data_IF_715431380519
#
_entry.id   IF_715431380519
#
_cell.length_a   1.000
_cell.length_b   1.000
_cell.length_c   1.000
_cell.angle_alpha   90.00
_cell.angle_beta   90.00
_cell.angle_gamma   90.00
#
_symmetry.space_group_name_H-M   'P 1'
#
loop_
_entity.id
_entity.type
_entity.pdbx_description
1 polymer ?
#
# COMPACT_ATOMS: atom_id res chain seq x y z
N UNK A 1 4.80 -45.17 -5.42
CA UNK A 1 4.20 -43.82 -5.48
C UNK A 1 4.80 -42.93 -4.39
N UNK A 2 5.35 -42.14 -5.92
CA UNK A 2 6.65 -41.08 -5.29
C UNK A 2 6.21 -40.03 -5.17
N UNK A 3 6.40 -39.38 -3.86
CA UNK A 3 6.06 -37.99 -3.35
C UNK A 3 7.11 -37.39 -3.86
N UNK A 4 6.75 -36.84 -4.59
CA UNK A 4 7.27 -35.43 -5.71
C UNK A 4 7.57 -34.18 -4.04
N UNK A 5 8.85 -34.53 -3.31
CA UNK A 5 9.34 -32.91 -2.81
C UNK A 5 9.57 -31.92 -4.34
N UNK A 6 8.57 -31.08 -3.41
CA UNK A 6 8.38 -29.81 -4.60
C UNK A 6 9.95 -29.25 -3.26
N UNK A 7 10.86 -29.42 -3.94
CA UNK A 7 12.14 -28.51 -3.75
C UNK A 7 11.70 -27.01 -3.91
N UNK A 8 11.64 -25.74 -3.05
CA UNK A 8 11.71 -24.87 -2.91
C UNK A 8 12.41 -24.62 -3.94
N UNK A 9 12.20 -23.54 -4.95
CA UNK A 9 13.43 -23.40 -6.27
C UNK A 9 14.03 -22.01 -5.12
N UNK A 10 15.05 -22.41 -5.52
CA UNK A 10 16.27 -21.09 -4.74
C UNK A 10 16.08 -19.60 -5.57
N UNK A 11 14.90 -19.67 -5.87
CA UNK A 11 14.42 -18.17 -6.64
C UNK A 11 13.67 -17.56 -6.00
N UNK A 12 13.25 -18.16 -4.71
CA UNK A 12 11.83 -17.41 -4.00
C UNK A 12 12.11 -17.15 -2.67
N UNK A 13 14.01 -16.40 -2.82
CA UNK A 13 14.82 -16.27 -1.24
C UNK A 13 14.91 -15.25 -1.70
N UNK A 14 14.73 -13.94 -0.31
CA UNK A 14 15.25 -12.87 -0.97
C UNK A 14 15.85 -12.14 -0.01
N UNK A 15 16.98 -11.77 0.08
CA UNK A 15 17.76 -10.69 1.50
C UNK A 15 17.33 -9.37 1.44
N UNK A 16 17.12 -9.84 3.29
CA UNK A 16 17.04 -8.33 3.62
C UNK A 16 18.06 -7.40 3.76
N UNK A 17 17.73 -6.41 3.16
CA UNK A 17 19.31 -5.02 3.06
C UNK A 17 18.96 -3.83 4.36
N UNK A 18 17.55 -3.66 4.47
CA UNK A 18 17.72 -2.71 5.27
C UNK A 18 15.73 -3.03 5.90
N UNK A 19 15.81 -2.32 7.39
CA UNK A 19 14.58 -2.08 8.02
C UNK A 19 14.33 -0.91 8.21
N UNK A 20 13.57 -0.06 8.57
CA UNK A 20 13.23 1.29 8.53
C UNK A 20 11.82 1.45 9.32
N UNK A 21 11.86 1.84 10.75
CA UNK A 21 10.90 1.70 11.83
C UNK A 21 10.05 3.69 11.13
N UNK A 22 9.07 3.69 11.30
CA UNK A 22 8.38 4.58 11.12
C UNK A 22 7.63 5.37 12.13
N UNK A 23 7.06 4.22 12.61
CA UNK A 23 6.51 4.33 14.24
C UNK A 23 7.05 2.79 15.09
N UNK A 24 6.05 2.30 16.51
CA UNK A 24 6.55 1.54 17.24
C UNK A 24 5.56 0.63 16.47
N UNK A 25 5.11 0.53 15.72
CA UNK A 25 4.14 -0.64 15.25
C UNK A 25 4.26 -0.98 14.08
N UNK A 26 4.90 0.26 12.88
CA UNK A 26 5.00 0.12 12.10
C UNK A 26 6.50 0.56 11.15
N UNK A 27 6.82 -0.63 10.13
CA UNK A 27 7.98 -0.07 9.43
C UNK A 27 7.87 -0.70 8.02
N UNK A 28 9.17 -0.47 7.12
CA UNK A 28 9.33 -0.83 5.96
C UNK A 28 10.75 -2.08 6.03
N UNK A 29 10.37 -2.82 5.36
CA UNK A 29 11.33 -4.15 5.09
C UNK A 29 11.65 -3.96 3.74
N UNK A 30 12.92 -3.51 3.57
CA UNK A 30 13.35 -3.67 2.29
C UNK A 30 14.40 -4.62 1.70
N UNK A 31 14.61 -5.80 0.75
CA UNK A 31 15.34 -6.86 0.68
C UNK A 31 16.21 -6.49 -0.75
N UNK A 32 16.81 -7.61 -1.66
CA UNK A 32 17.01 -7.96 -3.12
C UNK A 32 15.24 -7.97 -3.74
N UNK A 33 15.55 -7.80 -5.12
CA UNK A 33 14.30 -8.18 -5.78
C UNK A 33 14.60 -9.16 -6.89
N UNK A 34 15.67 -10.01 -6.49
CA UNK A 34 15.84 -10.84 -7.38
C UNK A 34 15.26 -11.34 -8.94
N UNK A 35 15.16 -10.20 -9.52
CA UNK A 35 14.88 -10.53 -11.17
C UNK A 35 13.45 -10.13 -11.16
N UNK A 36 12.70 -10.03 -9.71
CA UNK A 36 11.04 -9.95 -9.97
C UNK A 36 10.79 -8.79 -10.74
N UNK A 37 9.94 -8.46 -11.81
CA UNK A 37 8.87 -7.89 -12.21
C UNK A 37 7.76 -7.59 -11.99
N UNK A 38 7.05 -6.17 -11.45
CA UNK A 38 6.35 -6.39 -10.83
C UNK A 38 5.74 -4.77 -11.36
N UNK A 39 4.14 -4.79 -11.41
CA UNK A 39 3.39 -3.35 -11.98
C UNK A 39 3.13 -2.57 -10.35
N UNK A 40 3.03 -1.22 -10.06
CA UNK A 40 2.41 -0.58 -9.30
C UNK A 40 1.21 -0.68 -8.75
N UNK A 41 0.75 -1.06 -7.60
CA UNK A 41 -0.26 -2.00 -7.07
C UNK A 41 -0.60 -3.16 -7.05
N UNK A 42 0.30 -3.87 -7.81
CA UNK A 42 0.45 -5.51 -7.26
C UNK A 42 0.70 -5.96 -5.93
N UNK A 43 0.96 -6.54 -5.37
CA UNK A 43 1.35 -7.61 -4.01
C UNK A 43 2.02 -8.91 -4.15
N UNK A 44 2.77 -8.90 -2.80
CA UNK A 44 3.68 -10.36 -3.22
C UNK A 44 2.97 -11.09 -2.15
N UNK A 45 3.26 -12.39 -1.54
CA UNK A 45 3.02 -12.93 -0.62
C UNK A 45 4.54 -13.53 0.17
N UNK A 46 4.66 -12.38 1.75
CA UNK A 46 6.29 -12.58 2.27
C UNK A 46 5.82 -13.46 3.47
N UNK A 47 6.83 -14.37 3.93
CA UNK A 47 6.78 -14.89 4.99
C UNK A 47 8.65 -15.65 5.19
N UNK A 48 8.72 -15.76 6.65
CA UNK A 48 10.27 -16.32 6.67
C UNK A 48 10.37 -17.55 6.26
N UNK A 49 11.77 -17.94 5.61
CA UNK A 49 12.29 -18.84 5.16
C UNK A 49 11.67 -20.00 6.45
N UNK A 50 11.50 -21.56 5.66
CA UNK A 50 10.98 -22.73 6.25
C UNK A 50 9.34 -22.30 6.77
N UNK A 51 8.82 -21.14 6.68
CA UNK A 51 7.51 -21.30 7.46
C UNK A 51 6.34 -21.44 6.72
N UNK A 52 5.62 -21.79 7.18
CA UNK A 52 4.15 -22.28 6.58
C UNK A 52 3.39 -20.86 6.47
N UNK A 53 3.60 -19.61 7.38
CA UNK A 53 2.38 -18.77 7.70
C UNK A 53 3.38 -17.43 6.23
N UNK A 54 2.56 -17.37 5.31
CA UNK A 54 2.90 -16.41 5.02
C UNK A 54 1.53 -15.11 4.57
N UNK A 55 1.90 -13.94 3.85
CA UNK A 55 1.06 -12.71 4.28
C UNK A 55 1.28 -11.71 3.31
N UNK A 56 -0.05 -11.28 2.43
CA UNK A 56 0.06 -10.56 1.24
C UNK A 56 0.41 -8.94 1.88
N UNK A 57 1.09 -8.55 1.29
CA UNK A 57 1.54 -7.32 0.78
C UNK A 57 1.88 -6.54 -0.16
N UNK A 58 1.14 -4.80 -0.58
CA UNK A 58 1.09 -4.36 -1.58
C UNK A 58 3.10 -4.08 -1.81
N UNK A 59 3.30 -4.08 -2.95
CA UNK A 59 4.79 -3.39 -2.81
C UNK A 59 4.94 -2.34 -3.03
N UNK A 60 6.21 -1.56 -1.96
CA UNK A 60 5.93 -0.47 -1.48
C UNK A 60 6.32 0.41 -2.41
N UNK A 61 7.65 -0.17 -2.83
CA UNK A 61 8.65 0.36 -3.79
C UNK A 61 8.29 0.95 -4.85
N UNK A 62 8.96 1.58 -5.82
CA UNK A 62 8.85 2.19 -7.47
C UNK A 62 8.86 0.57 -8.23
N UNK A 63 8.64 0.57 -9.30
CA UNK A 63 8.80 -0.37 -10.41
C UNK A 63 10.13 -0.49 -11.16
N UNK A 64 11.04 1.20 -11.20
CA UNK A 64 12.05 1.30 -11.59
C UNK A 64 13.04 1.10 -10.44
N UNK A 65 13.17 0.75 -9.23
CA UNK A 65 13.71 0.73 -8.04
C UNK A 65 14.59 -1.11 -8.25
N UNK A 66 15.76 -0.79 -7.56
CA UNK A 66 16.70 -2.23 -7.78
C UNK A 66 16.28 -3.08 -6.74
N UNK A 67 15.45 -2.97 -5.47
CA UNK A 67 15.20 -3.25 -4.52
C UNK A 67 13.26 -3.31 -4.42
N UNK A 68 12.99 -4.41 -3.69
CA UNK A 68 11.50 -4.71 -3.01
C UNK A 68 11.06 -3.63 -1.82
N UNK A 69 10.37 -3.01 -1.56
CA UNK A 69 9.88 -2.91 -0.11
C UNK A 69 8.61 -3.07 -0.18
N UNK A 70 8.26 -3.13 1.24
CA UNK A 70 7.44 -3.63 1.84
C UNK A 70 6.89 -2.78 3.41
N UNK A 71 5.26 -2.44 3.60
CA UNK A 71 5.30 -1.60 4.57
C UNK A 71 3.70 -2.46 5.49
N UNK A 72 5.04 -2.78 6.56
CA UNK A 72 4.47 -3.75 7.37
C UNK A 72 3.93 -3.00 8.82
N UNK A 73 2.52 -3.15 9.34
CA UNK A 73 2.24 -2.95 10.81
C UNK A 73 2.37 -4.30 11.52
N UNK A 74 2.98 -4.38 12.37
CA UNK A 74 2.37 -5.43 13.59
C UNK A 74 1.07 -5.26 13.80
N UNK A 75 0.85 -6.18 14.07
CA UNK A 75 -0.26 -7.14 14.94
C UNK A 75 -0.08 -7.93 15.76
N UNK A 76 -0.59 -7.24 17.29
CA UNK A 76 -0.13 -7.71 18.24
C UNK A 76 -0.11 -9.47 18.24
N UNK A 77 -1.30 -9.93 17.91
CA UNK A 77 -1.86 -11.20 17.78
C UNK A 77 -1.52 -11.97 16.38
N UNK A 78 0.00 -11.36 16.13
CA UNK A 78 -0.19 -11.93 14.04
C UNK A 78 0.95 -11.93 14.21
N UNK A 79 1.17 -13.91 13.60
CA UNK A 79 2.29 -14.37 14.07
C UNK A 79 3.55 -14.07 13.04
N UNK A 80 3.31 -13.38 11.43
CA UNK A 80 4.76 -13.00 10.55
C UNK A 80 4.41 -11.80 10.66
N UNK A 81 3.97 -10.73 11.04
CA UNK A 81 4.07 -9.28 10.97
C UNK A 81 5.26 -9.32 12.17
N UNK A 82 5.38 -9.85 13.14
CA UNK A 82 6.00 -9.81 14.46
C UNK A 82 7.20 -10.59 14.18
N UNK A 83 7.28 -11.76 13.50
CA UNK A 83 8.47 -12.19 12.84
C UNK A 83 9.42 -11.12 12.12
N UNK A 84 8.40 -10.65 10.81
CA UNK A 84 9.34 -9.44 10.06
C UNK A 84 9.84 -8.61 10.75
N UNK A 85 9.18 -8.10 12.02
CA UNK A 85 9.81 -6.91 12.90
C UNK A 85 11.03 -7.46 13.44
N UNK A 86 10.99 -8.42 13.73
CA UNK A 86 12.52 -8.97 14.57
C UNK A 86 13.70 -9.43 13.17
N UNK A 87 13.34 -9.47 12.04
CA UNK A 87 14.26 -9.28 11.20
C UNK A 87 15.75 -8.77 10.90
N UNK A 88 16.85 -8.97 10.61
CA UNK A 88 17.70 -7.90 10.29
C UNK A 88 18.36 -8.04 8.77
N UNK A 89 19.05 -6.75 8.50
CA UNK A 89 19.49 -6.90 7.23
C UNK A 89 20.53 -8.54 7.30
N UNK A 90 20.60 -8.90 6.14
CA UNK A 90 21.30 -10.13 5.99
C UNK A 90 20.50 -11.48 6.19
N UNK A 91 19.32 -11.79 6.77
CA UNK A 91 18.42 -12.53 6.67
C UNK A 91 17.32 -12.60 5.08
N UNK A 92 16.70 -13.81 5.36
CA UNK A 92 16.31 -13.99 3.95
C UNK A 92 14.98 -14.08 4.29
N UNK A 93 13.46 -13.37 3.27
CA UNK A 93 12.19 -13.89 2.92
C UNK A 93 12.46 -14.47 1.84
N UNK A 94 11.12 -15.75 2.03
CA UNK A 94 10.61 -16.20 0.94
C UNK A 94 9.43 -15.40 0.65
N UNK A 95 9.43 -15.20 -0.92
CA UNK A 95 8.69 -14.18 -1.43
C UNK A 95 8.11 -14.90 -3.00
N UNK A 96 6.77 -14.55 -2.43
CA UNK A 96 5.77 -15.25 -4.29
C UNK A 96 5.40 -13.95 -4.77
N UNK A 97 5.26 -13.86 -6.27
CA UNK A 97 3.97 -13.23 -6.51
C UNK A 97 4.83 -12.65 -7.97
N UNK A 98 4.59 -11.23 -8.69
CA UNK A 98 3.44 -10.53 -7.76
C UNK A 98 2.22 -10.73 -8.69
N UNK A 99 1.15 -10.57 -7.75
CA UNK A 99 -0.48 -11.04 -7.78
C UNK A 99 -0.74 -9.62 -7.61
N UNK A 100 -2.55 -9.98 -8.38
CA UNK A 100 -3.12 -8.82 -8.37
C UNK A 100 -3.14 -8.40 -9.44
N UNK A 101 -4.21 -7.12 -9.46
CA UNK A 101 -4.72 -6.18 -11.08
C UNK A 101 -5.15 -5.20 -10.70
N UNK A 102 -4.97 -4.80 -9.66
CA UNK A 102 -4.97 -3.62 -8.93
C UNK A 102 -4.33 -2.74 -9.06
N UNK A 103 -4.12 -1.69 -10.26
CA UNK A 103 -3.36 -0.50 -11.55
C UNK A 103 -4.13 0.17 -11.95
N UNK A 104 -2.99 0.98 -12.41
CA UNK A 104 -3.60 2.60 -13.28
C UNK A 104 -2.88 2.00 -14.74
N UNK A 105 -4.74 2.11 -15.61
CA UNK A 105 -4.34 1.13 -16.52
C UNK A 105 -3.36 2.61 -17.27
N UNK A 106 -2.63 2.06 -18.71
CA UNK A 106 -1.28 2.89 -19.22
C UNK A 106 -1.86 4.20 -19.65
N UNK A 107 -3.34 4.10 -20.67
CA UNK A 107 -4.04 4.73 -21.18
C UNK A 107 -4.63 6.54 -20.37
N UNK A 108 -4.97 5.85 -18.85
CA UNK A 108 -5.29 6.70 -17.72
C UNK A 108 -4.15 7.36 -17.49
N UNK A 109 -3.23 6.86 -17.45
CA UNK A 109 -1.83 7.52 -16.18
C UNK A 109 -1.56 8.71 -16.21
N UNK A 110 -1.76 9.51 -17.32
CA UNK A 110 -1.53 10.58 -17.54
C UNK A 110 -2.18 11.62 -18.38
N UNK A 111 -3.61 11.23 -18.48
CA UNK A 111 -5.30 11.51 -18.90
C UNK A 111 -6.09 12.00 -18.01
N UNK A 112 -5.95 11.14 -16.58
CA UNK A 112 -6.65 11.25 -15.45
C UNK A 112 -5.96 11.35 -14.50
N UNK A 113 -7.09 12.43 -13.29
CA UNK A 113 -6.62 12.79 -12.27
C UNK A 113 -7.47 11.48 -11.28
N UNK A 114 -5.98 11.28 -10.47
CA UNK A 114 -6.00 9.80 -9.53
C UNK A 114 -6.42 10.41 -7.95
N UNK A 115 -7.54 9.83 -7.45
CA UNK A 115 -8.41 10.38 -6.22
C UNK A 115 -7.63 9.32 -5.58
N UNK A 116 -6.12 9.19 -4.25
CA UNK A 116 -6.39 7.87 -3.47
C UNK A 116 -6.26 8.17 -2.61
N UNK A 117 -7.14 7.14 -1.81
CA UNK A 117 -7.89 7.18 -0.48
C UNK A 117 -7.66 5.80 0.23
N UNK A 118 -6.66 6.02 1.40
CA UNK A 118 -6.01 5.33 1.91
C UNK A 118 -6.45 5.23 3.71
N UNK A 119 -6.03 4.36 4.26
CA UNK A 119 -6.03 4.21 6.09
C UNK A 119 -5.59 3.50 5.97
N UNK A 120 -4.90 3.58 6.88
CA UNK A 120 -2.93 3.38 7.62
C UNK A 120 -2.36 2.90 6.57
N UNK A 121 -1.57 1.62 6.80
CA UNK A 121 -0.57 1.13 5.65
C UNK A 121 -1.60 0.62 4.62
N UNK A 122 -2.70 1.05 4.30
CA UNK A 122 -3.26 1.13 2.62
C UNK A 122 -2.84 2.17 2.04
N UNK A 123 -1.64 2.93 2.38
CA UNK A 123 -1.31 3.79 1.51
C UNK A 123 0.10 3.00 0.50
N UNK A 124 0.43 2.15 0.79
CA UNK A 124 1.30 1.23 0.13
C UNK A 124 1.06 1.22 -1.00
N UNK A 125 -0.06 0.63 -1.74
CA UNK A 125 -0.08 0.66 -3.29
C UNK A 125 0.36 2.36 -4.24
N UNK A 126 -0.46 3.16 -3.47
CA UNK A 126 -0.28 4.83 -3.37
C UNK A 126 1.12 5.15 -3.82
N UNK A 127 1.93 4.68 -2.66
CA UNK A 127 3.61 5.04 -2.78
C UNK A 127 3.70 4.42 -3.99
N UNK A 128 4.02 3.48 -4.18
CA UNK A 128 4.75 2.97 -5.15
C UNK A 128 3.97 3.31 -6.87
N UNK A 129 2.66 3.74 -6.52
CA UNK A 129 2.32 4.65 -7.79
C UNK A 129 2.59 5.98 -8.08
N UNK A 130 3.11 6.63 -7.22
CA UNK A 130 3.95 8.26 -7.10
C UNK A 130 5.19 7.91 -7.75
N UNK A 131 5.79 6.66 -7.43
CA UNK A 131 7.25 6.18 -7.15
C UNK A 131 7.69 6.36 -8.20
N UNK A 132 6.78 5.29 -8.91
CA UNK A 132 6.79 4.70 -10.40
C UNK A 132 6.62 5.67 -11.30
N UNK A 133 5.76 6.57 -11.28
CA UNK A 133 5.09 7.26 -12.63
C UNK A 133 5.22 8.91 -12.34
N UNK A 134 6.89 9.12 -12.53
CA UNK A 134 6.72 10.51 -12.33
C UNK A 134 5.96 11.26 -12.98
N UNK A 135 5.09 12.82 -12.41
CA UNK A 135 4.26 13.68 -13.30
C UNK A 135 2.76 13.05 -13.34
N UNK A 136 2.64 11.86 -12.80
CA UNK A 136 1.25 11.50 -12.29
C UNK A 136 0.30 12.89 -11.61
N UNK A 137 -0.54 12.87 -12.60
CA UNK A 137 -2.06 13.77 -11.66
C UNK A 137 -2.42 13.04 -10.11
N UNK A 138 -1.83 13.19 -8.98
CA UNK A 138 -2.78 12.95 -8.38
C UNK A 138 -3.53 13.30 -6.72
N UNK A 139 -3.84 13.59 -5.58
CA UNK A 139 -4.30 13.99 -4.53
C UNK A 139 -4.25 12.65 -3.73
N UNK A 140 -3.93 12.50 -2.71
CA UNK A 140 -4.09 11.54 -1.75
C UNK A 140 -5.01 11.84 -0.46
N UNK A 141 -5.83 11.59 -0.11
CA UNK A 141 -6.43 11.35 1.69
C UNK A 141 -6.00 10.05 2.40
N UNK A 142 -4.84 10.38 3.14
CA UNK A 142 -4.62 9.87 4.16
C UNK A 142 -5.52 9.36 5.46
N UNK A 143 -5.57 8.41 5.92
CA UNK A 143 -6.57 8.10 6.87
C UNK A 143 -5.84 7.96 8.03
N UNK A 144 -5.43 8.25 9.14
CA UNK A 144 -4.93 7.95 10.26
C UNK A 144 -5.32 7.89 11.53
N UNK A 145 -4.66 7.09 12.29
CA UNK A 145 -5.36 7.61 14.02
C UNK A 145 -5.06 9.29 14.95
N UNK A 146 -3.22 9.22 14.71
CA UNK A 146 -2.52 10.38 15.24
C UNK A 146 -1.33 10.80 14.00
N UNK A 147 -0.77 11.95 14.57
CA UNK A 147 -0.23 12.65 13.04
C UNK A 147 1.29 11.87 13.23
N UNK A 148 2.17 10.90 13.65
CA UNK A 148 2.93 10.61 13.58
C UNK A 148 2.67 9.00 12.56
N UNK A 149 1.51 8.67 12.45
CA UNK A 149 1.60 7.87 11.52
C UNK A 149 1.11 8.28 9.67
N UNK A 150 1.81 9.36 9.75
CA UNK A 150 1.84 10.10 8.44
C UNK A 150 3.11 9.36 7.48
N UNK A 151 3.15 8.05 7.12
CA UNK A 151 4.24 7.10 6.92
C UNK A 151 5.02 7.84 5.05
N UNK A 152 6.14 8.42 5.59
CA UNK A 152 6.99 8.55 4.60
C UNK A 152 6.08 9.95 4.03
N UNK A 153 5.40 10.82 4.64
CA UNK A 153 4.93 12.20 3.58
C UNK A 153 5.45 12.85 3.40
N UNK A 154 6.96 12.91 3.79
CA UNK A 154 7.47 13.82 2.88
C UNK A 154 7.99 13.29 1.30
N UNK A 155 8.08 12.64 1.10
CA UNK A 155 7.93 11.85 -0.54
C UNK A 155 6.62 11.82 -1.34
N UNK A 156 5.52 12.64 -0.56
CA UNK A 156 4.06 13.62 -1.54
C UNK A 156 4.75 15.35 -1.72
N UNK A 157 4.04 15.63 -3.06
CA UNK A 157 3.88 16.51 -3.07
C UNK A 157 2.75 17.30 -1.91
N UNK A 158 3.21 18.49 -0.93
CA UNK A 158 2.54 18.62 0.61
C UNK A 158 1.55 19.13 -0.23
N UNK A 159 1.46 19.79 -1.97
CA UNK A 159 -0.38 20.39 -1.82
C UNK A 159 -1.08 19.36 -2.87
N UNK A 160 -1.07 17.75 -2.69
CA UNK A 160 -1.51 16.94 -2.86
C UNK A 160 -1.80 15.78 -2.17
N UNK A 161 -0.93 15.97 -0.86
CA UNK A 161 -1.25 15.40 0.13
C UNK A 161 -2.12 15.69 1.35
N UNK A 162 -3.17 15.15 1.53
CA UNK A 162 -3.91 15.54 3.12
C UNK A 162 -4.20 14.75 3.86
N UNK A 163 -3.33 14.68 5.11
CA UNK A 163 -3.28 14.29 6.26
C UNK A 163 -4.71 14.31 7.02
N UNK A 164 -5.82 13.17 7.10
CA UNK A 164 -7.12 13.03 8.02
C UNK A 164 -6.42 12.36 9.41
N UNK A 165 -7.00 12.53 10.04
CA UNK A 165 -6.16 11.95 12.09
C UNK A 165 -7.43 11.98 12.73
N UNK A 166 -8.37 10.60 12.99
CA UNK A 166 -9.61 10.75 14.15
C UNK A 166 -9.60 10.52 15.06
N UNK A 167 -8.03 10.50 16.14
CA UNK A 167 -7.72 10.80 17.15
C UNK A 167 -6.93 11.96 17.84
N UNK A 168 -6.60 12.65 16.77
CA UNK A 168 -6.05 14.20 17.71
C UNK A 168 -6.51 14.99 16.45
N UNK A 169 -5.68 16.43 15.99
CA UNK A 169 -6.22 17.33 14.71
C UNK A 169 -5.15 17.35 14.06
N UNK A 170 -4.81 17.33 12.80
CA UNK A 170 -3.92 17.55 12.30
C UNK A 170 -3.73 19.04 11.36
N UNK A 171 -2.74 19.38 10.94
CA UNK A 171 -2.86 20.52 10.12
C UNK A 171 -3.69 20.74 9.09
N UNK A 172 -4.59 19.83 8.51
CA UNK A 172 -4.77 19.85 7.18
C UNK A 172 -6.71 19.70 7.76
N UNK A 173 -6.64 18.16 8.26
CA UNK A 173 -7.74 17.64 8.58
C UNK A 173 -8.34 17.17 9.96
N UNK A 174 -9.00 17.60 10.82
CA UNK A 174 -9.35 16.44 12.17
C UNK A 174 -10.43 15.71 11.97
N UNK A 175 -10.10 14.78 11.77
CA UNK A 175 -11.56 13.09 11.55
C UNK A 175 -11.46 12.34 9.83
N UNK A 176 -11.88 11.65 10.40
CA UNK A 176 -12.09 10.44 9.20
C UNK A 176 -11.66 11.04 8.15
N UNK A 177 -11.41 10.40 6.77
CA UNK A 177 -11.40 10.97 5.58
C UNK A 177 -12.84 11.01 5.15
N UNK A 178 -13.71 10.08 5.44
CA UNK A 178 -14.94 10.33 5.40
C UNK A 178 -16.10 11.72 5.50
N UNK A 179 -15.33 12.61 6.74
CA UNK A 179 -15.72 13.70 7.05
C UNK A 179 -15.47 14.63 6.21
N UNK A 180 -14.42 14.43 5.18
CA UNK A 180 -14.16 15.83 3.89
C UNK A 180 -14.54 15.21 2.74
N UNK A 181 -14.76 13.59 2.34
CA UNK A 181 -15.05 13.70 0.78
C UNK A 181 -16.64 14.52 0.54
N UNK A 182 -17.46 14.48 1.03
CA UNK A 182 -18.83 15.15 0.62
C UNK A 182 -18.45 16.17 -0.06
N UNK A 183 -17.53 17.10 0.62
CA UNK A 183 -17.65 18.54 0.27
C UNK A 183 -16.58 18.97 -0.73
N UNK A 184 -15.48 17.85 -1.09
CA UNK A 184 -14.69 17.39 -2.29
C UNK A 184 -15.47 17.39 -3.49
N UNK A 185 -15.26 18.18 -4.55
CA UNK A 185 -15.42 17.78 -5.58
C UNK A 185 -15.19 17.08 -6.80
N UNK A 186 -16.66 16.30 -7.26
CA UNK A 186 -15.82 15.21 -8.25
C UNK A 186 -16.08 15.90 -9.54
N UNK A 187 -14.85 15.39 -10.51
CA UNK A 187 -15.01 15.96 -11.77
C UNK A 187 -15.12 14.53 -12.97
N UNK A 188 -15.58 14.80 -13.55
CA UNK A 188 -15.27 13.35 -15.23
C UNK A 188 -14.05 13.06 -15.34
N UNK A 189 -13.24 13.60 -15.58
CA UNK A 189 -12.02 13.18 -15.34
C UNK A 189 -11.17 12.21 -14.17
N UNK A 190 -12.03 12.10 -13.37
CA UNK A 190 -11.08 11.55 -11.67
C UNK A 190 -11.67 10.09 -11.93
N UNK A 191 -10.31 9.32 -11.23
CA UNK A 191 -10.36 8.36 -10.63
C UNK A 191 -10.44 7.65 -9.34
N UNK A 192 -10.99 6.97 -8.42
CA UNK A 192 -10.80 6.81 -7.55
C UNK A 192 -10.28 5.28 -6.96
N UNK A 193 -8.93 5.36 -6.52
CA UNK A 193 -8.30 4.23 -5.72
C UNK A 193 -8.37 4.18 -3.94
N UNK A 194 -9.10 3.33 -3.55
CA UNK A 194 -9.03 2.88 -2.43
C UNK A 194 -8.47 1.71 -1.37
N UNK A 195 -8.17 2.13 -0.62
CA UNK A 195 -6.95 0.98 0.25
C UNK A 195 -6.89 1.13 0.92
N UNK A 196 -7.03 -0.16 2.27
CA UNK A 196 -7.07 -0.28 3.41
C UNK A 196 -8.40 -0.81 4.39
N UNK A 197 -8.94 -0.11 5.32
CA UNK A 197 -9.77 -1.04 5.95
C UNK A 197 -11.02 -1.16 5.39
N UNK A 198 -11.82 -2.62 5.82
CA UNK A 198 -13.38 -2.42 4.80
C UNK A 198 -14.34 -1.71 5.16
N UNK A 199 -14.19 -0.97 5.99
CA UNK A 199 -15.37 -0.06 6.68
C UNK A 199 -14.70 0.97 6.12
N UNK A 200 -14.00 1.71 6.28
CA UNK A 200 -13.19 3.11 5.47
C UNK A 200 -13.83 3.02 3.74
N UNK A 201 -13.41 1.70 3.26
CA UNK A 201 -13.58 1.28 2.00
C UNK A 201 -15.15 1.31 1.69
N UNK A 202 -15.70 1.02 2.51
CA UNK A 202 -17.75 0.91 2.09
C UNK A 202 -18.15 1.80 2.53
N UNK A 203 -17.92 2.86 3.33
CA UNK A 203 -18.18 4.65 3.72
C UNK A 203 -17.66 5.23 3.05
N UNK A 204 -16.69 5.36 2.34
CA UNK A 204 -16.10 6.11 0.89
C UNK A 204 -16.72 5.71 -0.40
N UNK A 205 -17.19 4.40 -0.90
CA UNK A 205 -17.78 4.05 -1.80
C UNK A 205 -18.84 4.22 -1.86
N UNK A 206 -19.59 4.41 -0.70
CA UNK A 206 -21.14 4.87 -0.74
C UNK A 206 -21.08 7.02 -1.00
N UNK A 207 -20.05 7.73 -0.36
CA UNK A 207 -20.38 8.91 -0.61
C UNK A 207 -19.91 8.73 -1.72
N UNK A 208 -18.80 8.79 -2.53
CA UNK A 208 -19.03 8.53 -4.19
C UNK A 208 -19.98 8.36 -4.93
N UNK A 209 -20.57 7.21 -4.53
CA UNK A 209 -21.83 6.96 -5.53
C UNK A 209 -23.39 7.73 -5.27
N UNK A 210 -23.37 8.39 -3.56
CA UNK A 210 -24.55 8.99 -3.57
C UNK A 210 -23.69 10.90 -4.30
N UNK A 211 -22.39 10.97 -4.76
CA UNK A 211 -22.06 12.12 -5.66
C UNK A 211 -22.44 11.66 -7.15
N UNK A 212 -23.04 10.44 -7.53
CA UNK A 212 -22.73 9.86 -8.77
C UNK A 212 -21.45 9.75 -9.70
N UNK A 213 -20.76 9.51 -8.78
CA UNK A 213 -19.54 8.05 -9.03
C UNK A 213 -19.53 6.97 -10.23
N UNK A 214 -20.05 7.26 -11.42
CA UNK A 214 -19.73 5.47 -11.91
C UNK A 214 -19.63 4.20 -10.72
N UNK A 215 -19.39 3.45 -11.31
CA UNK A 215 -18.43 1.92 -10.10
C UNK A 215 -17.06 1.86 -10.66
N UNK A 216 -17.39 1.70 -12.15
CA UNK A 216 -16.38 1.49 -12.93
C UNK A 216 -14.79 2.84 -12.85
N UNK A 217 -15.35 3.43 -12.09
CA UNK A 217 -14.16 4.59 -11.88
C UNK A 217 -14.05 4.74 -10.17
N UNK A 218 -14.03 3.21 -9.53
CA UNK A 218 -13.90 3.07 -7.89
C UNK A 218 -13.68 2.03 -8.29
N UNK A 219 -11.97 2.33 -7.75
CA UNK A 219 -11.12 0.60 -7.26
C UNK A 219 -10.89 0.77 -6.46
N UNK A 220 -10.93 -0.44 -6.00
CA UNK A 220 -10.75 -1.11 -4.52
C UNK A 220 -10.28 -2.19 -4.05
N UNK A 221 -8.77 -2.02 -2.67
CA UNK A 221 -8.49 -3.09 -2.81
C UNK A 221 -8.47 -3.01 -0.85
N UNK A 222 -9.14 -4.54 -0.33
CA UNK A 222 -9.44 -4.59 1.09
C UNK A 222 -7.92 -5.31 2.09
N UNK A 223 -7.44 -4.63 2.47
CA UNK A 223 -6.45 -4.88 4.13
C UNK A 223 -7.32 -5.75 5.33
N UNK A 224 -7.17 -6.66 5.45
CA UNK A 224 -7.57 -8.23 6.43
C UNK A 224 -6.89 -7.57 7.99
#
# INVERSE_FOLDING_TARGET
MKLNNNSVSSTDLHKITAIRFLSEDVFVLRFDRGGMEFKPGQHIIVGLEEELNQREYSVYSGENEDYLEILVREVPEGNVSLQLKNCKPGDFLQVNGPFGSYGIEKYDLFSKTHIFIASGTGISPFHSFVRSYPGIDYTIFHGVRFNNEAYESEEYDPRRYFLCTSKEGSKDHKGRVTRFLPAFPVKSDMLFYLCGNNNMIYEVSHILRDKSVPAEKILTEVYF
#
